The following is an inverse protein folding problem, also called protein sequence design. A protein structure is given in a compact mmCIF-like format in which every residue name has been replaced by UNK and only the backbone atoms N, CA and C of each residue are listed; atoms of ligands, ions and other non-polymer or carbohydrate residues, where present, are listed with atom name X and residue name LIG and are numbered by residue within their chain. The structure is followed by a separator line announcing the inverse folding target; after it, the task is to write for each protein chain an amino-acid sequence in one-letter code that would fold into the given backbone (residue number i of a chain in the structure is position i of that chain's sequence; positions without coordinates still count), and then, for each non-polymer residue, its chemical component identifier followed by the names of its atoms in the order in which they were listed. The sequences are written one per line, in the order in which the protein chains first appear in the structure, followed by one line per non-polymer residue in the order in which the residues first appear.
data_IF_380268129053
#
_entry.id   IF_380268129053
#
_cell.length_a   1.000
_cell.length_b   1.000
_cell.length_c   1.000
_cell.angle_alpha   90.00
_cell.angle_beta   90.00
_cell.angle_gamma   90.00
#
_symmetry.space_group_name_H-M   'P 1'
#
loop_
_entity.id
_entity.type
_entity.pdbx_description
1 polymer ?
#
# COMPACT_ATOMS: atom_id res chain seq x y z
N UNK A 1 -19.96 7.26 -50.03
CA UNK A 1 -19.81 6.68 -48.56
C UNK A 1 -19.51 5.86 -48.61
N UNK A 2 -18.06 5.85 -48.61
CA UNK A 2 -17.21 4.42 -48.55
C UNK A 2 -17.35 3.39 -46.76
N UNK A 3 -18.08 2.79 -46.49
CA UNK A 3 -18.02 1.52 -45.90
C UNK A 3 -16.81 1.92 -45.47
N UNK A 4 -16.43 2.19 -44.22
CA UNK A 4 -15.13 1.25 -43.50
C UNK A 4 -15.10 -0.08 -43.26
N UNK A 5 -13.97 -1.08 -43.86
CA UNK A 5 -13.80 -2.04 -43.89
C UNK A 5 -14.06 -2.67 -41.92
N UNK A 6 -14.84 -3.69 -41.71
CA UNK A 6 -14.68 -3.94 -40.37
C UNK A 6 -13.46 -4.82 -40.04
N UNK A 7 -12.46 -5.01 -40.71
CA UNK A 7 -11.14 -5.07 -40.21
C UNK A 7 -10.36 -4.04 -39.86
N UNK A 8 -10.73 -3.09 -40.39
CA UNK A 8 -9.75 -1.51 -39.26
C UNK A 8 -11.13 -0.91 -38.29
N UNK A 9 -12.12 -1.83 -37.79
CA UNK A 9 -12.92 -1.48 -36.62
C UNK A 9 -12.23 -2.40 -35.67
N UNK A 10 -12.07 -3.63 -36.54
CA UNK A 10 -11.35 -4.50 -35.04
C UNK A 10 -9.91 -4.30 -34.88
N UNK A 11 -9.00 -3.46 -35.70
CA UNK A 11 -7.86 -3.23 -35.30
C UNK A 11 -7.99 -2.16 -34.29
N UNK A 12 -8.84 -1.13 -34.73
CA UNK A 12 -8.81 0.38 -33.91
C UNK A 12 -9.43 -0.52 -32.25
N UNK A 13 -9.73 -1.41 -32.18
CA UNK A 13 -10.53 -2.24 -30.65
C UNK A 13 -9.41 -3.17 -30.15
N UNK A 14 -8.17 -3.07 -30.62
CA UNK A 14 -6.90 -3.23 -29.95
C UNK A 14 -6.13 -2.81 -28.83
N UNK A 15 -6.25 -3.16 -27.80
CA UNK A 15 -5.80 -2.48 -26.36
C UNK A 15 -4.24 -2.03 -26.82
N UNK A 16 -4.04 -0.81 -26.14
CA UNK A 16 -2.77 -0.05 -26.63
C UNK A 16 -1.71 -1.02 -26.62
N UNK A 17 -0.75 -1.36 -27.04
CA UNK A 17 0.59 -1.14 -27.11
C UNK A 17 0.76 -1.31 -25.65
N UNK A 18 1.51 -2.23 -24.53
CA UNK A 18 1.79 -2.24 -23.31
C UNK A 18 3.54 -0.70 -23.34
N UNK A 19 3.12 0.11 -22.28
CA UNK A 19 4.28 0.85 -22.17
C UNK A 19 5.11 0.79 -20.61
N UNK A 20 5.55 2.04 -20.79
CA UNK A 20 6.51 2.05 -18.90
C UNK A 20 5.74 2.23 -17.75
N UNK A 21 3.96 2.64 -18.36
CA UNK A 21 3.02 2.74 -17.38
C UNK A 21 1.83 2.06 -17.42
N UNK A 22 1.29 1.82 -18.58
CA UNK A 22 0.20 0.94 -19.01
C UNK A 22 0.79 -0.45 -19.27
N UNK A 23 -0.59 -1.33 -19.07
CA UNK A 23 -0.14 -3.03 -19.09
C UNK A 23 -1.11 -2.78 -21.06
N UNK A 24 -0.63 -3.74 -21.31
CA UNK A 24 -1.37 -4.36 -22.74
C UNK A 24 -3.08 -5.36 -22.65
N UNK A 25 -2.97 -5.16 -21.29
CA UNK A 25 -3.96 -6.34 -21.10
C UNK A 25 -4.44 -5.70 -19.80
N UNK A 26 -5.86 -5.86 -19.41
CA UNK A 26 -6.35 -5.55 -17.94
C UNK A 26 -5.63 -6.48 -17.09
N UNK A 27 -5.70 -5.75 -15.64
CA UNK A 27 -5.30 -6.42 -14.64
C UNK A 27 -6.08 -7.90 -14.51
N UNK A 28 -5.67 -8.99 -14.57
CA UNK A 28 -6.73 -10.15 -14.10
C UNK A 28 -6.23 -10.61 -12.77
N UNK A 29 -7.34 -11.14 -12.19
CA UNK A 29 -7.21 -11.45 -10.42
C UNK A 29 -5.88 -12.35 -10.65
N UNK A 30 -5.34 -12.40 -10.09
CA UNK A 30 -4.14 -12.88 -9.80
C UNK A 30 -3.74 -14.00 -9.05
N UNK A 31 -3.75 -15.37 -9.30
CA UNK A 31 -3.80 -16.56 -8.21
C UNK A 31 -3.34 -16.09 -7.29
N UNK A 32 -3.95 -16.26 -5.71
CA UNK A 32 -3.39 -15.91 -4.52
C UNK A 32 -2.21 -17.09 -4.28
N UNK A 33 -1.28 -17.22 -4.46
CA UNK A 33 -0.49 -17.81 -3.32
C UNK A 33 -0.25 -17.66 -1.83
N UNK A 34 -0.59 -18.25 -1.18
CA UNK A 34 -0.53 -17.45 0.46
C UNK A 34 0.42 -18.88 1.19
N UNK A 35 1.91 -18.63 1.30
CA UNK A 35 2.48 -19.77 1.80
C UNK A 35 1.90 -20.19 3.37
N UNK A 36 1.40 -19.36 4.19
CA UNK A 36 1.04 -19.43 5.43
C UNK A 36 -0.77 -19.43 5.46
N UNK A 37 -1.57 -20.76 6.16
CA UNK A 37 -2.73 -20.19 6.20
C UNK A 37 -3.11 -19.50 6.89
N UNK A 38 -4.25 -18.60 7.23
CA UNK A 38 -5.37 -17.04 7.06
C UNK A 38 -5.18 -17.16 8.96
N UNK A 39 -5.16 -18.06 9.59
CA UNK A 39 -5.12 -18.55 11.00
C UNK A 39 -3.22 -18.28 11.67
N UNK A 40 -2.21 -18.43 10.28
CA UNK A 40 -1.29 -18.39 10.93
C UNK A 40 -0.44 -17.10 10.73
N UNK A 41 -1.46 -16.59 9.67
CA UNK A 41 -1.08 -15.05 9.16
C UNK A 41 -1.81 -14.17 10.56
N UNK A 42 -3.09 -14.23 10.82
CA UNK A 42 -3.44 -13.56 12.03
C UNK A 42 -2.65 -13.51 13.25
N UNK A 43 -1.73 -15.02 13.57
CA UNK A 43 -1.10 -15.33 14.42
C UNK A 43 0.01 -13.95 14.82
N UNK A 44 0.60 -14.22 13.16
CA UNK A 44 1.96 -13.20 13.21
C UNK A 44 1.75 -11.88 13.20
N UNK A 45 0.57 -11.47 12.56
CA UNK A 45 -0.19 -9.89 12.90
C UNK A 45 -0.60 -9.37 14.22
N UNK A 46 -1.19 -10.23 14.98
CA UNK A 46 -1.15 -10.34 16.54
C UNK A 46 0.29 -10.24 16.86
N UNK A 47 1.21 -10.89 16.81
CA UNK A 47 2.39 -10.70 17.90
C UNK A 47 3.24 -9.59 17.39
N UNK A 48 3.14 -8.89 16.17
CA UNK A 48 3.71 -8.34 15.56
C UNK A 48 3.27 -6.62 16.05
N UNK A 49 2.00 -6.51 16.64
CA UNK A 49 1.71 -5.40 16.91
C UNK A 49 1.52 -5.42 18.32
N UNK A 50 1.83 -6.62 19.17
CA UNK A 50 2.22 -7.02 20.37
C UNK A 50 3.46 -6.13 20.84
N UNK A 51 4.30 -6.66 19.90
CA UNK A 51 6.32 -6.56 19.81
C UNK A 51 6.16 -4.66 19.81
N UNK A 52 5.19 -3.86 18.79
CA UNK A 52 5.67 -2.81 18.62
C UNK A 52 4.68 -1.67 20.07
N UNK A 53 3.64 -2.71 20.27
CA UNK A 53 3.09 -2.07 22.08
C UNK A 53 3.66 -2.37 23.02
N UNK A 54 4.65 -2.85 23.29
CA UNK A 54 5.21 -3.89 24.54
C UNK A 54 6.82 -3.04 24.33
N UNK A 55 7.09 -3.57 23.19
CA UNK A 55 8.74 -3.25 22.99
C UNK A 55 9.11 -1.98 22.18
N UNK A 56 8.09 -1.82 20.73
CA UNK A 56 8.28 -0.46 20.59
C UNK A 56 9.62 -0.44 19.30
N UNK A 57 9.78 0.58 18.90
CA UNK A 57 10.86 1.04 17.85
C UNK A 57 11.73 1.92 18.19
N UNK A 58 13.14 2.06 17.74
CA UNK A 58 14.22 2.99 17.55
C UNK A 58 13.36 3.99 16.83
N UNK A 59 13.54 5.39 17.25
CA UNK A 59 13.52 6.45 16.42
C UNK A 59 14.48 7.48 16.63
N UNK A 60 15.57 7.50 16.09
CA UNK A 60 16.89 8.19 16.08
C UNK A 60 16.23 9.63 15.88
N UNK A 61 15.46 9.80 14.43
CA UNK A 61 14.67 11.28 14.20
C UNK A 61 14.33 12.43 15.04
N UNK A 62 15.03 12.74 15.61
CA UNK A 62 14.13 13.69 17.11
C UNK A 62 12.66 14.45 16.55
N UNK A 63 12.32 15.01 15.21
CA UNK A 63 11.12 15.48 14.41
C UNK A 63 10.36 14.22 14.62
N UNK A 64 10.66 13.36 14.07
CA UNK A 64 9.69 12.22 14.06
C UNK A 64 9.53 11.68 15.19
N UNK A 65 9.69 11.40 15.97
CA UNK A 65 10.18 10.87 17.68
C UNK A 65 9.08 11.69 18.11
N UNK A 66 9.13 12.79 18.17
CA UNK A 66 7.63 14.04 18.73
C UNK A 66 7.11 14.24 17.75
N UNK A 67 6.61 14.10 16.71
CA UNK A 67 5.91 14.23 16.16
C UNK A 67 4.81 12.62 16.43
N UNK A 68 5.13 11.44 16.51
CA UNK A 68 4.95 10.35 17.17
C UNK A 68 4.05 10.33 18.14
N UNK A 69 4.96 10.69 19.52
CA UNK A 69 4.70 11.55 20.97
C UNK A 69 3.59 12.18 21.06
N UNK A 70 3.24 13.15 20.05
CA UNK A 70 2.14 14.00 19.85
C UNK A 70 1.07 13.25 19.61
N UNK A 71 1.46 11.99 18.36
CA UNK A 71 0.15 11.33 17.64
C UNK A 71 -0.45 10.13 18.78
N UNK A 72 0.26 10.05 19.91
CA UNK A 72 -0.29 9.14 20.84
C UNK A 72 0.58 7.83 21.28
N UNK A 73 1.88 8.20 20.68
CA UNK A 73 2.98 7.05 20.83
C UNK A 73 3.24 7.08 22.57
N UNK A 74 3.75 6.66 23.03
CA UNK A 74 4.78 6.16 24.25
C UNK A 74 5.94 6.35 24.45
N UNK A 75 6.72 6.97 25.38
CA UNK A 75 8.14 6.92 25.30
C UNK A 75 8.29 5.13 25.99
N UNK A 76 9.45 4.35 25.29
CA UNK A 76 9.91 3.50 25.76
C UNK A 76 10.93 3.48 26.71
N UNK A 77 11.71 2.07 27.09
CA UNK A 77 12.90 2.20 27.83
C UNK A 77 13.76 2.97 27.75
N UNK A 78 14.50 3.44 26.78
CA UNK A 78 15.65 3.88 26.32
C UNK A 78 14.81 5.22 25.64
N UNK A 79 15.79 6.52 25.33
CA UNK A 79 15.42 7.76 24.86
C UNK A 79 14.91 7.95 23.76
N UNK A 80 15.56 7.01 22.84
CA UNK A 80 15.20 7.28 21.67
C UNK A 80 14.47 6.02 21.13
N UNK A 81 13.85 5.04 22.24
CA UNK A 81 12.90 4.16 21.87
C UNK A 81 11.27 4.51 22.43
N UNK A 82 10.51 4.40 21.15
CA UNK A 82 8.88 4.54 21.22
C UNK A 82 8.02 3.28 21.31
N UNK A 83 6.57 3.16 21.67
CA UNK A 83 6.01 2.45 21.63
C UNK A 83 4.61 2.92 21.29
N UNK A 84 3.96 1.80 20.58
CA UNK A 84 2.81 2.27 19.54
C UNK A 84 1.77 1.50 20.28
N UNK A 85 0.68 2.10 21.22
CA UNK A 85 -0.34 1.20 21.89
C UNK A 85 -1.36 0.71 20.28
N UNK A 86 -2.15 -0.01 20.40
CA UNK A 86 -2.86 -0.87 19.85
C UNK A 86 -4.03 -0.22 19.19
N UNK A 87 -4.13 0.67 19.83
CA UNK A 87 -5.46 1.62 19.53
C UNK A 87 -5.01 3.13 18.38
N UNK A 88 -3.06 3.30 18.81
CA UNK A 88 -3.17 4.05 17.84
C UNK A 88 -2.53 3.36 16.48
N UNK A 89 -2.12 1.78 16.40
CA UNK A 89 -1.60 1.01 15.28
C UNK A 89 -3.04 0.91 14.18
N UNK A 90 -4.21 0.34 15.05
CA UNK A 90 -5.34 0.65 14.67
C UNK A 90 -6.36 1.49 14.14
N UNK A 91 -6.54 2.47 14.43
CA UNK A 91 -6.22 3.82 13.85
C UNK A 91 -5.76 4.51 12.69
N UNK A 92 -4.36 4.54 12.98
CA UNK A 92 -3.01 4.60 11.91
C UNK A 92 -3.61 3.60 10.21
N UNK A 93 -4.40 2.02 10.62
CA UNK A 93 -4.24 1.51 9.97
C UNK A 93 -5.78 1.47 8.67
N UNK A 94 -6.42 2.12 10.17
CA UNK A 94 -7.60 2.42 9.35
C UNK A 94 -7.95 3.72 8.31
N UNK A 95 -7.23 4.55 8.99
CA UNK A 95 -6.92 6.28 7.96
C UNK A 95 -6.01 5.81 6.72
N UNK A 96 -5.16 4.79 6.75
CA UNK A 96 -4.39 4.37 5.74
C UNK A 96 -5.67 4.00 4.59
N UNK A 97 -5.55 4.46 3.43
CA UNK A 97 -5.75 4.18 1.71
C UNK A 97 -5.49 3.38 1.15
N UNK A 98 -6.65 2.51 0.57
CA UNK A 98 -6.34 1.02 0.50
C UNK A 98 -5.75 0.87 -1.00
N UNK A 99 -6.36 2.32 -1.34
CA UNK A 99 -5.77 2.54 -3.34
C UNK A 99 -5.43 4.05 -3.10
N UNK A 100 -4.37 4.02 -3.78
CA UNK A 100 -3.77 5.46 -4.30
C UNK A 100 -3.51 5.45 -5.78
N UNK A 101 -3.49 6.82 -6.31
CA UNK A 101 -3.15 7.21 -7.22
C UNK A 101 -1.63 7.80 -7.46
N UNK A 102 -0.59 6.97 -8.07
CA UNK A 102 0.38 7.76 -8.28
C UNK A 102 0.86 9.28 -9.46
N UNK A 103 0.70 10.17 -9.27
CA UNK A 103 0.62 10.86 -10.66
C UNK A 103 1.97 11.13 -11.04
N UNK A 104 1.86 11.05 -12.66
CA UNK A 104 3.05 11.43 -13.22
C UNK A 104 3.16 12.39 -13.66
N UNK A 105 3.86 13.18 -14.61
CA UNK A 105 4.49 14.86 -14.76
C UNK A 105 2.74 14.82 -15.65
N UNK A 106 2.12 14.14 -16.24
CA UNK A 106 1.17 14.06 -16.94
C UNK A 106 0.25 13.25 -16.89
N UNK A 107 -1.33 13.62 -17.20
CA UNK A 107 -2.40 12.75 -16.40
C UNK A 107 -1.87 11.35 -17.04
N UNK A 108 -1.29 11.38 -18.75
CA UNK A 108 -1.19 10.05 -19.17
C UNK A 108 -0.58 9.15 -18.87
N UNK A 109 0.39 9.55 -17.74
CA UNK A 109 1.59 8.35 -16.98
C UNK A 109 0.74 8.10 -15.68
N UNK A 110 -0.11 8.52 -14.70
CA UNK A 110 -1.00 8.47 -13.59
C UNK A 110 -1.14 6.58 -13.56
N UNK A 111 -1.05 5.87 -12.50
CA UNK A 111 -1.13 4.91 -11.94
C UNK A 111 -1.29 4.69 -10.62
N UNK A 112 -2.31 3.76 -10.80
CA UNK A 112 -3.22 3.17 -9.57
C UNK A 112 -2.87 1.98 -9.51
#
# INVERSE_FOLDING_TARGET
MARRSKRNAELAAAPPPADAFHLATPVRPRPAFAIAPEAARAHLLSRAGDLLAEHGIAVVHEAARAAMLKAGATPGREPIRIRLPRALQQEALAATPKTVTLCGKRPERDVE
#
